data_IF_917622020339
#
_entry.id   IF_917622020339
#
_cell.length_a   1.000
_cell.length_b   1.000
_cell.length_c   1.000
_cell.angle_alpha   90.00
_cell.angle_beta   90.00
_cell.angle_gamma   90.00
#
_symmetry.space_group_name_H-M   'P 1'
#
loop_
_entity.id
_entity.type
_entity.pdbx_description
1 polymer ?
#
# COMPACT_ATOMS: atom_id res chain seq x y z
N UNK A 1 4.02 -23.45 -22.74
CA UNK A 1 4.03 -22.53 -21.76
C UNK A 1 4.00 -23.06 -20.44
N UNK A 2 5.30 -22.84 -20.10
CA UNK A 2 5.54 -23.43 -18.29
C UNK A 2 4.70 -22.74 -17.29
N UNK A 3 3.54 -23.56 -16.79
CA UNK A 3 2.40 -22.77 -15.48
C UNK A 3 3.33 -22.59 -15.00
N UNK A 4 4.07 -21.34 -14.40
CA UNK A 4 4.57 -20.84 -13.30
C UNK A 4 3.64 -21.09 -11.71
N UNK A 5 3.75 -22.62 -11.35
CA UNK A 5 3.07 -22.28 -10.12
C UNK A 5 3.88 -21.71 -8.99
N UNK A 6 3.42 -21.04 -9.08
CA UNK A 6 4.03 -20.13 -7.62
C UNK A 6 3.80 -20.90 -6.67
N UNK A 7 4.90 -21.02 -5.60
CA UNK A 7 4.77 -22.08 -4.11
C UNK A 7 4.21 -20.62 -3.54
N UNK A 8 2.94 -21.04 -2.22
CA UNK A 8 2.98 -19.96 -1.26
C UNK A 8 3.79 -19.58 -0.24
N UNK A 9 5.04 -20.03 -0.40
CA UNK A 9 5.89 -19.59 0.18
C UNK A 9 7.05 -18.65 -1.03
N UNK A 10 6.66 -18.34 -1.84
CA UNK A 10 7.10 -17.54 -2.46
C UNK A 10 7.29 -15.96 -2.46
N UNK A 11 8.60 -15.77 -2.09
CA UNK A 11 8.52 -13.69 -1.23
C UNK A 11 8.60 -13.08 -3.45
N UNK A 12 7.90 -11.88 -2.94
CA UNK A 12 7.46 -10.94 -4.13
C UNK A 12 9.15 -10.40 -4.89
N UNK A 13 9.16 -10.22 -5.93
CA UNK A 13 10.22 -9.57 -6.46
C UNK A 13 9.83 -8.30 -6.32
N UNK A 14 10.90 -7.60 -5.28
CA UNK A 14 11.40 -6.16 -4.88
C UNK A 14 12.40 -5.58 -6.05
N UNK A 15 12.41 -4.54 -6.68
CA UNK A 15 13.53 -3.95 -7.46
C UNK A 15 13.52 -2.74 -6.57
N UNK A 16 15.13 -2.16 -6.53
CA UNK A 16 15.04 -0.93 -5.98
C UNK A 16 16.44 -0.20 -7.06
N UNK A 17 15.85 1.04 -7.74
CA UNK A 17 17.03 1.68 -8.53
C UNK A 17 17.29 0.33 -9.46
N UNK A 18 16.64 -0.54 -9.63
CA UNK A 18 16.28 -1.55 -10.83
C UNK A 18 17.24 -2.57 -10.72
N UNK A 19 17.39 -2.74 -9.57
CA UNK A 19 18.34 -3.92 -9.07
C UNK A 19 17.57 -4.84 -7.73
N UNK A 20 17.25 -6.19 -8.34
CA UNK A 20 16.75 -7.29 -7.53
C UNK A 20 16.95 -7.09 -6.32
N UNK A 21 16.28 -6.74 -5.14
CA UNK A 21 16.63 -7.28 -3.95
C UNK A 21 16.60 -8.42 -3.36
N UNK A 22 17.61 -9.02 -3.17
CA UNK A 22 17.59 -10.32 -1.90
C UNK A 22 16.55 -10.51 -0.68
N UNK A 23 15.69 -10.66 -0.82
CA UNK A 23 14.26 -10.11 0.27
C UNK A 23 14.94 -11.16 1.28
N UNK A 24 15.14 -12.24 0.86
CA UNK A 24 15.52 -13.52 2.41
C UNK A 24 16.36 -12.63 3.32
N UNK A 25 17.37 -12.29 2.65
CA UNK A 25 18.71 -11.51 3.52
C UNK A 25 18.42 -9.70 3.81
N UNK A 26 17.01 -9.28 3.33
CA UNK A 26 16.66 -7.99 3.80
C UNK A 26 15.73 -8.10 5.11
N UNK A 27 15.12 -9.07 4.79
CA UNK A 27 14.07 -9.26 6.16
C UNK A 27 14.64 -8.90 7.83
N UNK A 28 13.88 -7.91 8.33
CA UNK A 28 13.89 -7.26 9.54
C UNK A 28 15.09 -6.40 9.22
N UNK A 29 15.77 -5.93 8.35
CA UNK A 29 16.56 -4.95 7.88
C UNK A 29 15.98 -4.11 7.65
N UNK A 30 16.76 -2.71 7.47
CA UNK A 30 15.80 -1.03 7.45
C UNK A 30 17.25 -0.97 5.97
N UNK A 31 16.37 -0.98 4.65
CA UNK A 31 17.17 -0.12 3.44
C UNK A 31 16.91 1.07 3.30
N UNK A 32 17.86 1.76 3.24
CA UNK A 32 17.86 3.30 2.48
C UNK A 32 17.22 3.45 1.01
N UNK A 33 16.61 4.05 1.05
CA UNK A 33 16.04 4.70 -0.41
C UNK A 33 16.93 6.34 -1.08
N UNK A 34 17.40 6.60 -2.04
CA UNK A 34 17.22 7.74 -2.57
C UNK A 34 18.41 8.76 -1.74
N UNK A 35 19.58 8.54 -0.97
CA UNK A 35 20.43 9.53 -0.26
C UNK A 35 19.52 9.97 0.75
N UNK A 36 18.84 8.47 1.55
CA UNK A 36 18.01 8.80 2.89
C UNK A 36 17.05 9.43 2.48
N UNK A 37 16.20 9.54 1.90
CA UNK A 37 15.20 10.50 1.84
C UNK A 37 13.74 9.21 2.06
N UNK A 38 13.93 8.40 1.88
CA UNK A 38 12.35 7.23 2.36
C UNK A 38 13.83 6.25 2.88
N UNK A 39 13.17 5.14 3.89
CA UNK A 39 13.75 3.90 4.75
C UNK A 39 12.34 2.81 4.38
N UNK A 40 13.22 1.61 3.63
CA UNK A 40 12.33 0.53 3.37
C UNK A 40 12.14 -0.34 4.37
N UNK A 41 11.69 -0.22 5.62
CA UNK A 41 11.14 -2.11 6.20
C UNK A 41 10.58 -3.07 5.49
N UNK A 42 11.10 -4.18 5.59
CA UNK A 42 10.84 -5.68 5.24
C UNK A 42 10.31 -6.57 6.41
N UNK A 43 9.04 -7.09 6.64
CA UNK A 43 8.65 -8.01 7.55
C UNK A 43 7.78 -8.95 7.39
N UNK A 44 8.15 -10.13 7.63
CA UNK A 44 7.59 -11.40 7.24
C UNK A 44 6.87 -11.67 8.96
N UNK A 45 5.32 -11.92 8.78
CA UNK A 45 4.49 -12.20 9.84
C UNK A 45 3.80 -13.34 9.31
N UNK A 46 4.17 -14.35 10.02
CA UNK A 46 3.41 -15.41 10.05
C UNK A 46 2.40 -16.10 10.86
N UNK A 47 0.96 -16.59 10.24
CA UNK A 47 -0.25 -16.78 11.07
C UNK A 47 0.22 -17.81 11.87
N UNK A 48 -0.21 -18.11 13.08
CA UNK A 48 0.37 -19.45 13.87
C UNK A 48 -1.00 -19.96 13.41
N UNK A 49 -1.88 -19.76 13.02
CA UNK A 49 -3.69 -20.56 12.78
C UNK A 49 -4.59 -20.05 11.48
N UNK A 50 -3.74 -20.51 10.17
CA UNK A 50 -4.18 -20.86 9.11
C UNK A 50 -4.85 -19.39 8.13
N UNK A 51 -3.57 -18.56 7.25
CA UNK A 51 -3.99 -17.72 6.83
C UNK A 51 -3.03 -17.01 5.46
N UNK A 52 -2.03 -18.07 5.84
CA UNK A 52 -0.63 -18.25 5.09
C UNK A 52 0.54 -16.52 5.32
N UNK A 53 1.92 -16.62 4.51
CA UNK A 53 2.35 -15.79 5.03
C UNK A 53 2.33 -14.31 4.78
N UNK A 54 2.39 -13.35 5.46
CA UNK A 54 2.57 -12.28 4.96
C UNK A 54 3.45 -11.07 4.76
N UNK A 55 3.74 -10.95 3.66
CA UNK A 55 5.32 -9.72 3.59
C UNK A 55 4.56 -8.30 4.11
N UNK A 56 4.66 -7.65 4.67
CA UNK A 56 4.83 -6.38 4.73
C UNK A 56 6.01 -5.30 4.47
N UNK A 57 5.90 -4.69 3.45
CA UNK A 57 6.86 -3.44 2.90
C UNK A 57 6.38 -1.99 3.81
N UNK A 58 6.80 -1.41 4.61
CA UNK A 58 6.79 -0.30 4.99
C UNK A 58 7.69 0.42 4.41
N UNK A 59 7.63 1.88 3.50
CA UNK A 59 8.57 2.77 2.59
C UNK A 59 8.02 3.83 3.94
N UNK A 60 8.89 4.78 4.78
CA UNK A 60 8.72 5.60 5.86
C UNK A 60 9.81 7.03 5.15
N UNK A 61 8.71 7.62 4.56
CA UNK A 61 9.58 8.89 3.96
C UNK A 61 9.94 10.18 5.24
N UNK A 62 10.69 11.32 5.08
CA UNK A 62 11.17 11.74 5.82
C UNK A 62 10.37 12.98 6.15
N UNK A 63 9.46 12.88 5.21
CA UNK A 63 8.25 13.76 5.18
C UNK A 63 7.25 13.25 5.98
N UNK A 64 7.33 12.26 6.92
CA UNK A 64 6.31 11.51 7.64
C UNK A 64 5.55 10.71 6.69
N UNK A 65 5.55 10.62 5.83
CA UNK A 65 4.27 10.00 4.64
C UNK A 65 4.89 8.52 5.02
N UNK A 66 3.91 7.52 5.44
CA UNK A 66 4.30 6.02 5.06
C UNK A 66 3.67 5.59 3.99
N UNK A 67 3.47 5.09 3.05
CA UNK A 67 3.19 3.91 2.46
C UNK A 67 3.21 2.35 2.63
N UNK A 68 2.37 1.97 3.23
CA UNK A 68 2.46 0.44 3.71
C UNK A 68 2.04 -0.54 2.64
N UNK A 69 2.37 -1.70 2.32
CA UNK A 69 2.04 -2.33 1.09
C UNK A 69 2.38 -4.27 1.86
N UNK A 70 1.14 -5.10 1.68
CA UNK A 70 1.00 -6.01 2.54
C UNK A 70 0.71 -6.85 1.21
N UNK A 71 1.87 -7.89 1.03
CA UNK A 71 1.71 -9.12 -0.12
C UNK A 71 1.14 -10.65 0.76
N UNK A 72 0.29 -10.84 -0.16
CA UNK A 72 -0.33 -12.55 0.25
C UNK A 72 -0.63 -13.42 -0.85
N UNK A 73 -0.05 -14.28 -1.13
CA UNK A 73 -0.66 -15.73 -1.28
C UNK A 73 -2.06 -15.95 -1.54
N UNK A 74 -2.63 -16.12 -2.89
CA UNK A 74 -4.06 -16.44 -3.00
C UNK A 74 -3.96 -18.09 -3.54
N UNK A 75 -4.16 -19.47 -3.18
CA UNK A 75 -4.14 -20.55 -3.82
C UNK A 75 -5.23 -20.65 -4.81
N UNK A 76 -6.20 -19.83 -4.56
CA UNK A 76 -7.15 -20.14 -5.52
C UNK A 76 -7.05 -19.19 -6.79
N UNK A 77 -6.47 -17.82 -6.80
CA UNK A 77 -6.40 -17.63 -7.46
C UNK A 77 -4.95 -17.75 -8.41
N UNK A 78 -4.10 -18.69 -7.51
CA UNK A 78 -2.98 -19.18 -8.38
C UNK A 78 -1.55 -17.78 -8.44
N UNK A 79 -1.87 -17.08 -7.46
CA UNK A 79 -1.04 -15.74 -7.95
C UNK A 79 -0.93 -14.76 -6.75
N UNK A 80 -0.25 -13.78 -6.04
CA UNK A 80 0.14 -12.87 -5.44
C UNK A 80 -1.21 -11.92 -5.37
N UNK A 81 -1.53 -11.52 -4.30
CA UNK A 81 -1.73 -9.90 -4.57
C UNK A 81 -1.74 -9.10 -3.78
N UNK A 82 -1.47 -7.75 -3.51
CA UNK A 82 -1.36 -6.71 -2.51
C UNK A 82 -2.12 -5.88 -1.99
N UNK A 83 -2.51 -5.44 -0.76
CA UNK A 83 -3.18 -4.65 -0.63
C UNK A 83 -1.89 -3.15 0.20
N UNK A 84 -2.46 -2.03 -0.65
CA UNK A 84 -1.44 -0.76 -0.50
C UNK A 84 -2.30 0.53 0.69
N UNK A 85 -1.83 0.78 1.57
CA UNK A 85 -2.10 1.72 2.72
C UNK A 85 -1.12 2.85 2.65
N UNK A 86 -1.89 4.33 2.48
CA UNK A 86 -1.12 5.44 2.05
C UNK A 86 -1.53 6.42 3.21
N UNK A 87 -0.25 6.91 4.53
CA UNK A 87 -0.62 7.58 5.45
C UNK A 87 0.00 8.99 5.13
N UNK A 88 -0.61 9.70 4.97
CA UNK A 88 0.18 11.16 4.38
C UNK A 88 -0.41 12.00 6.08
N UNK A 89 0.35 13.10 5.74
CA UNK A 89 0.59 13.72 7.28
C UNK A 89 -0.36 14.83 6.62
N UNK A 90 -0.84 15.81 7.14
CA UNK A 90 -1.56 17.08 7.18
C UNK A 90 -0.86 18.28 5.82
N UNK A 91 0.34 18.05 5.90
CA UNK A 91 0.99 19.18 4.50
C UNK A 91 0.64 18.56 3.08
N UNK A 92 0.08 17.66 2.99
CA UNK A 92 -0.18 17.18 1.58
C UNK A 92 -1.29 17.40 1.63
N UNK A 93 -2.45 17.91 2.44
CA UNK A 93 -3.91 18.54 2.02
C UNK A 93 -4.02 19.56 1.18
N UNK A 94 -4.85 19.26 0.16
CA UNK A 94 -5.00 19.86 -1.04
C UNK A 94 -3.63 19.48 -1.83
N UNK A 95 -2.72 18.97 -1.82
CA UNK A 95 -1.66 19.26 -2.51
C UNK A 95 -0.99 17.79 -3.31
N UNK A 96 -2.24 16.74 -2.88
CA UNK A 96 -2.54 15.46 -3.78
C UNK A 96 -2.84 15.36 -5.24
N UNK A 97 -2.81 14.69 -5.82
CA UNK A 97 -3.45 14.54 -7.08
C UNK A 97 -3.38 13.03 -7.62
N UNK A 98 -4.39 12.18 -8.01
CA UNK A 98 -4.29 10.98 -8.22
C UNK A 98 -5.62 10.14 -8.05
N UNK A 99 -5.96 8.91 -8.06
CA UNK A 99 -7.10 8.06 -7.68
C UNK A 99 -7.84 8.25 -6.65
N UNK A 100 -6.92 8.50 -5.79
CA UNK A 100 -7.39 8.84 -3.71
C UNK A 100 -7.47 10.62 -4.30
N UNK A 101 -7.86 11.29 -5.02
CA UNK A 101 -8.34 12.80 -4.80
C UNK A 101 -7.31 13.88 -3.84
N UNK A 102 -7.62 14.75 -3.77
CA UNK A 102 -6.87 15.84 -3.26
C UNK A 102 -6.71 15.81 -1.73
N UNK A 103 -7.57 15.14 -0.73
CA UNK A 103 -7.20 14.70 0.72
C UNK A 103 -7.40 16.03 1.18
N UNK A 104 -8.34 16.58 0.86
CA UNK A 104 -8.61 18.25 1.06
C UNK A 104 -9.79 18.01 2.20
N UNK A 105 -10.83 17.01 2.58
CA UNK A 105 -11.50 16.91 3.39
C UNK A 105 -12.61 17.31 2.84
N UNK A 106 -12.96 17.78 1.31
CA UNK A 106 -14.06 18.17 0.53
C UNK A 106 -14.29 16.87 -0.48
N UNK A 107 -15.37 15.49 -0.49
CA UNK A 107 -15.62 14.83 -1.22
C UNK A 107 -16.11 15.15 -2.83
N UNK A 108 -16.49 16.46 -3.05
CA UNK A 108 -17.13 16.60 -4.01
C UNK A 108 -16.41 17.30 -5.02
N UNK A 109 -15.08 17.29 -5.09
CA UNK A 109 -13.49 17.16 -5.98
C UNK A 109 -12.71 16.35 -6.04
N UNK A 110 -13.01 15.25 -5.57
CA UNK A 110 -12.06 13.91 -5.00
C UNK A 110 -11.87 13.40 -6.76
N UNK A 111 -13.47 13.49 -7.03
CA UNK A 111 -13.05 12.96 -8.96
C UNK A 111 -12.72 13.70 -10.03
N UNK A 112 -11.61 14.53 -9.50
CA UNK A 112 -10.67 15.54 -10.35
C UNK A 112 -9.56 15.24 -11.31
N UNK A 113 -9.88 14.79 -12.50
CA UNK A 113 -9.13 14.24 -13.45
C UNK A 113 -7.83 14.81 -13.52
N UNK A 114 -6.61 14.70 -14.03
CA UNK A 114 -5.09 15.14 -14.34
C UNK A 114 -5.06 16.52 -15.26
N UNK A 115 -6.41 16.45 -15.97
CA UNK A 115 -6.70 17.68 -16.78
C UNK A 115 -7.33 18.67 -15.90
N UNK A 116 -7.37 18.65 -14.61
CA UNK A 116 -8.50 19.40 -13.52
C UNK A 116 -10.05 19.28 -13.91
N UNK A 117 -10.36 18.11 -14.78
CA UNK A 117 -11.95 18.04 -15.11
C UNK A 117 -12.38 17.06 -13.70
N UNK A 118 -13.53 18.04 -13.13
CA UNK A 118 -14.31 17.01 -12.50
C UNK A 118 -15.68 16.00 -13.15
N UNK A 119 -15.16 14.60 -12.75
CA UNK A 119 -15.83 13.44 -13.32
C UNK A 119 -17.37 13.57 -12.36
N UNK A 120 -18.40 12.87 -13.03
CA UNK A 120 -19.64 12.18 -12.37
C UNK A 120 -19.39 10.69 -12.29
N UNK A 121 -18.87 10.27 -13.07
CA UNK A 121 -18.58 8.62 -13.30
C UNK A 121 -17.35 8.17 -12.21
N UNK A 122 -17.62 7.52 -11.64
CA UNK A 122 -15.76 7.24 -10.78
C UNK A 122 -14.96 5.85 -11.63
N UNK A 123 -15.81 5.28 -12.71
CA UNK A 123 -14.96 4.58 -14.18
C UNK A 123 -14.72 5.37 -14.72
N UNK A 124 -14.79 6.05 -15.47
CA UNK A 124 -14.01 7.38 -15.97
C UNK A 124 -13.45 8.30 -15.44
N UNK A 125 -13.32 8.61 -14.21
CA UNK A 125 -12.59 8.94 -13.53
C UNK A 125 -11.44 8.61 -13.35
N UNK A 126 -11.20 7.16 -13.05
CA UNK A 126 -10.13 6.16 -12.74
C UNK A 126 -9.63 6.23 -14.27
N UNK A 127 -10.49 5.84 -15.10
CA UNK A 127 -9.84 5.40 -16.35
C UNK A 127 -9.14 6.44 -16.64
N UNK A 128 -9.46 8.33 -16.51
CA UNK A 128 -8.57 9.17 -17.02
C UNK A 128 -7.28 9.21 -16.35
N UNK A 129 -6.73 8.63 -15.63
CA UNK A 129 -5.72 8.39 -15.00
C UNK A 129 -4.80 7.39 -15.28
N UNK A 130 -5.30 6.62 -16.30
CA UNK A 130 -5.01 5.65 -16.88
C UNK A 130 -3.32 6.01 -17.46
N UNK A 131 -2.40 5.34 -17.46
CA UNK A 131 -1.06 5.52 -17.76
C UNK A 131 -1.26 4.82 -18.98
N UNK A 132 -0.85 5.19 -20.24
CA UNK A 132 -0.73 4.89 -21.61
C UNK A 132 0.35 4.61 -22.12
N UNK A 133 1.46 5.79 -21.94
CA UNK A 133 2.77 5.36 -22.38
C UNK A 133 3.67 4.43 -21.75
N UNK A 134 4.47 4.27 -22.11
CA UNK A 134 5.57 3.63 -21.84
C UNK A 134 7.42 3.83 -21.59
N UNK A 135 7.63 4.07 -20.96
CA UNK A 135 9.05 4.53 -20.92
C UNK A 135 10.58 3.46 -20.40
N UNK A 136 11.35 3.41 -21.38
CA UNK A 136 11.91 2.28 -21.94
C UNK A 136 12.97 2.21 -20.62
N UNK A 137 13.03 3.35 -19.60
CA UNK A 137 14.32 3.33 -18.96
C UNK A 137 13.69 3.04 -17.78
N UNK A 138 12.21 2.95 -17.38
CA UNK A 138 11.84 2.69 -16.11
C UNK A 138 12.04 1.41 -15.20
N UNK A 139 11.78 1.50 -13.99
CA UNK A 139 12.45 0.76 -13.25
C UNK A 139 13.87 1.20 -12.49
N UNK A 140 14.72 2.24 -13.74
CA UNK A 140 15.89 2.57 -13.18
C UNK A 140 16.54 3.42 -12.51
N UNK A 141 17.38 4.14 -11.63
CA UNK A 141 17.44 5.48 -10.87
C UNK A 141 16.92 6.63 -12.01
N UNK A 142 16.95 7.71 -11.08
CA UNK A 142 16.21 8.74 -11.76
C UNK A 142 15.13 8.84 -12.91
N UNK A 143 14.46 7.18 -13.28
CA UNK A 143 13.46 7.22 -14.03
C UNK A 143 12.45 7.42 -14.76
N UNK A 144 12.01 7.59 -13.04
CA UNK A 144 10.79 7.71 -12.15
C UNK A 144 9.50 8.93 -13.32
N UNK A 145 8.24 8.46 -13.53
CA UNK A 145 7.61 9.63 -14.42
C UNK A 145 6.09 8.95 -13.71
N UNK A 146 5.37 10.03 -14.09
CA UNK A 146 4.28 10.40 -13.33
C UNK A 146 2.77 9.82 -14.41
N UNK A 147 3.60 9.93 -15.68
CA UNK A 147 2.75 10.21 -16.84
C UNK A 147 3.03 9.04 -17.68
N UNK A 148 4.24 7.81 -17.61
CA UNK A 148 4.32 7.02 -18.34
C UNK A 148 4.56 5.62 -17.42
N UNK A 149 4.96 4.31 -17.81
CA UNK A 149 5.12 3.15 -17.20
C UNK A 149 5.95 3.12 -16.18
N UNK A 150 6.21 2.22 -14.75
CA UNK A 150 7.24 2.32 -14.04
C UNK A 150 7.54 0.62 -14.02
N UNK A 151 7.17 -0.08 -15.14
CA UNK A 151 7.65 -1.78 -14.86
C UNK A 151 9.23 -1.53 -15.13
N UNK A 152 9.92 -2.29 -15.10
CA UNK A 152 11.44 -2.93 -15.52
C UNK A 152 11.30 -3.26 -16.59
N UNK A 153 12.47 -3.25 -17.62
CA UNK A 153 12.21 -3.81 -18.79
C UNK A 153 12.51 -5.12 -18.87
N UNK A 154 12.81 -6.39 -17.51
CA UNK A 154 12.87 -7.29 -17.81
C UNK A 154 11.77 -7.92 -17.40
N UNK A 155 10.64 -7.27 -16.44
CA UNK A 155 9.48 -7.56 -15.78
C UNK A 155 8.12 -7.88 -17.43
N UNK A 156 7.68 -9.06 -16.86
CA UNK A 156 6.57 -9.69 -18.38
C UNK A 156 5.16 -9.05 -17.60
N UNK A 157 4.77 -7.94 -18.10
CA UNK A 157 3.28 -7.54 -18.54
C UNK A 157 2.39 -8.78 -18.77
N UNK A 158 1.31 -9.05 -18.12
CA UNK A 158 0.22 -9.67 -18.49
C UNK A 158 -0.81 -8.92 -19.64
N UNK A 159 -1.24 -10.16 -20.17
CA UNK A 159 -2.47 -9.88 -21.50
C UNK A 159 -3.20 -8.27 -21.01
N UNK A 160 -3.67 -8.33 -19.66
CA UNK A 160 -4.56 -7.01 -19.66
C UNK A 160 -3.71 -5.88 -19.72
N UNK A 161 -2.65 -5.82 -20.01
CA UNK A 161 -1.65 -4.71 -19.93
C UNK A 161 -1.29 -4.26 -21.57
N UNK A 162 -1.69 -5.10 -22.24
CA UNK A 162 -1.12 -5.43 -23.68
C UNK A 162 -2.14 -5.59 -24.74
N UNK A 163 -3.15 -5.88 -24.26
CA UNK A 163 -4.48 -6.32 -25.28
C UNK A 163 -5.49 -4.71 -24.88
N UNK A 164 -5.17 -4.39 -26.19
CA UNK A 164 -6.46 -2.85 -26.28
C UNK A 164 -7.14 -2.67 -26.54
N UNK A 165 -7.80 -4.38 -26.26
CA UNK A 165 -9.62 -5.02 -26.49
C UNK A 165 -9.95 -5.41 -24.79
N UNK A 166 -8.53 -5.38 -23.85
CA UNK A 166 -9.00 -5.68 -22.68
C UNK A 166 -9.72 -4.56 -21.86
N UNK A 167 -10.93 -4.90 -21.59
CA UNK A 167 -11.93 -4.18 -20.90
C UNK A 167 -11.84 -4.34 -19.18
N UNK A 168 -11.03 -3.95 -18.37
CA UNK A 168 -11.48 -4.08 -16.94
C UNK A 168 -12.66 -4.31 -16.46
N UNK A 169 -12.61 -5.15 -15.10
CA UNK A 169 -13.92 -5.54 -14.57
C UNK A 169 -14.48 -4.36 -13.27
N UNK A 170 -15.24 -3.95 -13.79
CA UNK A 170 -15.62 -2.38 -12.74
C UNK A 170 -17.10 -2.76 -11.68
N UNK A 171 -17.12 -3.88 -12.42
CA UNK A 171 -18.48 -4.42 -11.49
C UNK A 171 -18.87 -5.72 -12.07
N UNK A 172 -20.26 -6.24 -11.66
CA UNK A 172 -20.61 -7.93 -11.15
C UNK A 172 -21.51 -8.38 -12.35
N UNK A 173 -21.22 -7.59 -12.98
CA UNK A 173 -22.54 -8.06 -14.32
C UNK A 173 -21.94 -8.91 -15.15
N UNK A 174 -20.78 -9.39 -15.17
CA UNK A 174 -20.06 -10.41 -16.06
C UNK A 174 -20.04 -11.74 -14.86
N UNK A 175 -20.22 -11.61 -13.62
CA UNK A 175 -19.89 -12.70 -12.74
C UNK A 175 -21.39 -13.96 -12.79
N UNK A 176 -20.96 -14.88 -13.13
CA UNK A 176 -22.03 -15.91 -12.52
C UNK A 176 -23.01 -15.88 -11.48
N UNK A 177 -24.58 -16.53 -11.94
CA UNK A 177 -25.10 -16.26 -10.53
C UNK A 177 -24.91 -17.15 -9.56
N UNK A 178 -24.33 -18.11 -9.85
CA UNK A 178 -23.56 -19.47 -8.42
C UNK A 178 -22.62 -18.59 -7.76
N UNK A 179 -21.57 -18.12 -8.28
CA UNK A 179 -20.54 -17.45 -7.94
C UNK A 179 -21.01 -16.19 -6.63
N UNK A 180 -22.38 -15.00 -8.02
CA UNK A 180 -22.60 -13.93 -6.42
C UNK A 180 -23.47 -14.70 -5.63
N UNK A 181 -23.86 -15.89 -5.47
CA UNK A 181 -24.80 -16.26 -4.49
C UNK A 181 -23.82 -16.46 -3.07
N UNK A 182 -22.49 -17.41 -3.85
CA UNK A 182 -21.65 -17.83 -2.76
C UNK A 182 -20.93 -16.51 -2.02
N UNK A 183 -20.50 -15.59 -2.78
CA UNK A 183 -20.04 -14.55 -2.68
C UNK A 183 -20.93 -14.13 -1.28
N UNK A 184 -22.38 -13.29 -1.77
CA UNK A 184 -23.13 -12.47 -0.49
C UNK A 184 -22.92 -13.94 0.38
N UNK A 185 -23.38 -15.10 0.55
CA UNK A 185 -23.47 -15.67 1.62
C UNK A 185 -22.01 -15.68 2.38
N UNK A 186 -20.89 -15.89 1.80
CA UNK A 186 -19.83 -15.57 3.08
C UNK A 186 -19.53 -14.28 2.98
N UNK A 187 -20.01 -13.31 2.10
CA UNK A 187 -19.69 -11.92 3.31
C UNK A 187 -20.96 -11.33 4.48
N UNK A 188 -22.13 -11.57 4.23
CA UNK A 188 -23.23 -11.97 5.08
C UNK A 188 -22.81 -12.05 6.19
N UNK A 189 -22.47 -13.08 6.33
CA UNK A 189 -21.92 -13.75 7.70
C UNK A 189 -20.62 -13.14 8.71
N UNK A 190 -20.07 -12.13 7.95
CA UNK A 190 -19.02 -11.10 8.68
C UNK A 190 -20.22 -10.01 9.16
N UNK A 191 -21.25 -9.59 8.75
CA UNK A 191 -22.10 -8.59 9.56
C UNK A 191 -21.50 -7.00 9.20
N UNK A 192 -20.79 -6.70 8.06
CA UNK A 192 -20.07 -5.76 7.78
C UNK A 192 -21.26 -4.51 7.19
N UNK A 193 -20.91 -3.43 7.70
CA UNK A 193 -21.54 -2.02 6.90
C UNK A 193 -21.76 -1.97 5.70
N UNK A 194 -22.88 -1.46 4.61
CA UNK A 194 -23.33 -1.51 3.15
C UNK A 194 -21.78 -1.14 2.43
N UNK A 195 -21.27 -0.68 2.79
CA UNK A 195 -19.84 -0.44 1.55
C UNK A 195 -18.86 -1.88 1.96
N UNK A 196 -18.28 -2.26 3.09
CA UNK A 196 -17.52 -3.05 3.22
C UNK A 196 -18.09 -4.63 2.80
N UNK A 197 -19.63 -4.68 2.84
CA UNK A 197 -20.22 -5.64 2.22
C UNK A 197 -20.23 -5.72 0.30
N UNK A 198 -20.54 -4.51 0.01
CA UNK A 198 -20.08 -4.51 -1.47
C UNK A 198 -19.02 -4.67 -2.25
N UNK A 199 -17.81 -4.07 -0.99
CA UNK A 199 -16.53 -4.27 -1.45
C UNK A 199 -16.24 -6.41 -1.26
N UNK A 200 -16.64 -6.42 -0.45
CA UNK A 200 -16.38 -7.82 0.01
C UNK A 200 -16.94 -8.95 -0.79
N UNK A 201 -18.31 -8.88 -1.19
CA UNK A 201 -19.18 -9.30 -2.45
C UNK A 201 -18.33 -9.70 -3.28
N UNK A 202 -17.53 -8.12 -4.33
CA UNK A 202 -17.22 -7.55 -5.43
C UNK A 202 -15.88 -8.69 -5.50
N UNK A 203 -14.96 -8.44 -3.98
CA UNK A 203 -13.86 -9.22 -4.18
C UNK A 203 -13.84 -10.87 -4.32
N UNK A 204 -15.03 -11.40 -3.31
CA UNK A 204 -14.73 -12.63 -3.97
C UNK A 204 -15.48 -13.33 -5.02
N UNK A 205 -16.17 -12.47 -5.49
CA UNK A 205 -17.17 -12.63 -6.78
C UNK A 205 -16.34 -12.61 -8.02
N UNK A 206 -14.81 -11.81 -8.15
CA UNK A 206 -13.99 -11.14 -9.32
C UNK A 206 -13.27 -12.43 -9.01
N UNK A 207 -12.59 -12.97 -7.58
CA UNK A 207 -11.38 -13.87 -7.63
C UNK A 207 -12.11 -15.41 -7.55
N UNK A 208 -13.39 -15.45 -7.33
CA UNK A 208 -13.49 -16.60 -7.07
C UNK A 208 -12.88 -17.62 -4.72
N UNK A 209 -12.41 -16.43 -4.61
CA UNK A 209 -11.71 -16.88 -3.50
C UNK A 209 -12.33 -16.44 -2.30
N UNK A 210 -12.79 -17.09 -1.23
CA UNK A 210 -13.46 -16.96 -0.24
C UNK A 210 -12.61 -16.26 0.68
N UNK A 211 -11.26 -16.44 0.62
CA UNK A 211 -10.22 -15.72 2.19
C UNK A 211 -10.44 -14.63 1.88
N UNK A 212 -10.85 -14.05 0.67
CA UNK A 212 -10.90 -12.93 0.63
C UNK A 212 -12.05 -11.80 1.65
N UNK A 213 -12.80 -12.33 1.66
CA UNK A 213 -13.62 -12.10 2.84
C UNK A 213 -13.33 -11.90 4.34
N UNK A 214 -12.08 -12.18 4.60
CA UNK A 214 -11.42 -12.34 5.86
C UNK A 214 -9.96 -11.26 5.28
N UNK A 215 -9.70 -10.40 4.77
CA UNK A 215 -9.12 -9.45 4.55
C UNK A 215 -9.07 -8.47 5.97
N UNK A 216 -7.77 -7.86 6.22
CA UNK A 216 -7.96 -7.02 7.69
C UNK A 216 -9.15 -5.88 6.97
N UNK A 217 -9.18 -4.85 6.07
CA UNK A 217 -10.44 -4.34 5.87
C UNK A 217 -11.64 -4.77 5.98
N UNK A 218 -12.11 -5.87 6.11
CA UNK A 218 -12.98 -6.47 5.97
C UNK A 218 -13.15 -6.75 7.61
N UNK A 219 -12.11 -7.04 8.54
CA UNK A 219 -12.40 -7.06 10.07
C UNK A 219 -12.95 -6.07 10.98
N UNK A 220 -13.98 -6.02 11.16
CA UNK A 220 -14.87 -4.80 12.25
C UNK A 220 -14.18 -5.51 13.53
N UNK A 221 -13.30 -4.21 14.36
CA UNK A 221 -12.87 -4.04 16.02
C UNK A 221 -11.24 -3.87 15.69
N UNK A 222 -10.69 -4.23 14.46
CA UNK A 222 -9.48 -3.28 14.61
C UNK A 222 -9.49 -1.91 14.42
N UNK A 223 -9.33 -0.78 15.38
CA UNK A 223 -9.61 0.49 15.29
C UNK A 223 -8.66 0.80 14.23
N UNK A 224 -9.18 1.81 13.42
CA UNK A 224 -8.39 2.88 12.01
C UNK A 224 -7.47 1.66 11.50
N UNK A 225 -7.91 0.68 10.92
CA UNK A 225 -6.64 -0.40 10.47
C UNK A 225 -5.34 -0.55 10.63
N UNK A 226 -5.44 -0.69 12.23
CA UNK A 226 -3.93 -0.84 12.74
C UNK A 226 -2.92 0.00 12.51
N UNK A 227 -3.79 1.50 11.94
CA UNK A 227 -3.08 2.42 11.17
C UNK A 227 -1.71 2.13 10.47
N UNK A 228 -2.04 1.07 9.31
CA UNK A 228 -1.13 0.39 8.34
C UNK A 228 -0.32 0.47 9.32
N UNK A 229 0.11 0.16 10.24
CA UNK A 229 1.56 -0.12 10.90
C UNK A 229 0.89 -1.45 12.08
N UNK A 230 0.30 -2.30 11.25
CA UNK A 230 0.15 -3.77 12.11
C UNK A 230 -0.96 -4.52 10.96
N UNK A 231 -1.17 -5.49 11.52
CA UNK A 231 -2.11 -6.91 11.26
C UNK A 231 -3.29 -6.82 12.11
N UNK A 232 -4.64 -6.80 11.52
CA UNK A 232 -5.79 -7.26 12.12
C UNK A 232 -5.85 -8.87 12.30
N UNK A 233 -5.93 -9.06 13.58
CA UNK A 233 -5.94 -10.60 14.06
C UNK A 233 -7.08 -10.74 15.14
N UNK A 234 -8.06 -11.33 14.94
CA UNK A 234 -9.17 -11.77 15.89
C UNK A 234 -10.11 -10.07 16.78
N UNK A 235 -9.93 -8.87 15.62
CA UNK A 235 -10.00 -8.00 16.01
C UNK A 235 -9.13 -7.32 16.85
N UNK A 236 -7.67 -7.21 17.18
CA UNK A 236 -6.71 -7.11 17.73
C UNK A 236 -5.68 -6.43 16.66
N UNK A 237 -5.19 -5.16 17.14
CA UNK A 237 -3.77 -5.56 16.30
C UNK A 237 -2.59 -6.21 16.70
N UNK A 238 -2.01 -6.39 15.79
CA UNK A 238 -0.59 -7.45 16.16
C UNK A 238 0.14 -6.28 15.51
N UNK A 239 0.86 -5.66 15.99
CA UNK A 239 1.69 -4.24 15.51
C UNK A 239 2.99 -4.76 15.36
N UNK A 240 3.63 -4.28 13.56
CA UNK A 240 5.13 -4.63 13.41
C UNK A 240 5.83 -3.55 14.17
N UNK A 241 6.99 -4.46 13.95
CA UNK A 241 8.26 -4.33 15.40
C UNK A 241 8.48 -2.76 14.62
N UNK A 242 8.70 -2.00 15.99
CA UNK A 242 8.78 -0.41 16.05
C UNK A 242 7.26 0.77 15.95
N UNK A 243 6.12 -0.54 15.89
CA UNK A 243 5.44 0.23 16.84
C UNK A 243 4.31 -0.27 17.61
N UNK A 244 3.63 0.86 18.24
CA UNK A 244 3.00 -0.06 19.77
C UNK A 244 1.41 0.55 19.92
N UNK A 245 0.71 0.36 20.48
CA UNK A 245 -0.46 1.35 20.81
C UNK A 245 -1.51 0.20 20.44
N UNK A 246 -2.84 0.58 20.60
CA UNK A 246 -4.09 -0.81 20.74
C UNK A 246 -4.51 -0.54 18.84
N UNK A 247 -3.69 0.99 18.30
CA UNK A 247 -4.08 0.80 16.28
C UNK A 247 -2.85 0.78 16.13
N UNK A 248 -1.58 0.61 17.00
CA UNK A 248 -0.32 0.59 15.92
C UNK A 248 0.41 2.22 15.85
N UNK A 249 -0.18 2.75 16.18
CA UNK A 249 -0.31 4.13 15.95
C UNK A 249 1.01 4.75 16.90
N UNK A 250 1.60 4.38 17.78
CA UNK A 250 3.00 5.04 18.84
C UNK A 250 4.34 4.09 17.64
N UNK A 251 4.39 4.99 16.99
CA UNK A 251 6.31 4.57 16.27
C UNK A 251 7.50 5.26 17.37
N UNK A 252 8.19 3.76 17.23
CA UNK A 252 9.30 4.52 18.18
C UNK A 252 9.89 4.80 17.11
N UNK A 253 10.89 5.63 18.13
CA UNK A 253 12.37 6.64 17.49
C UNK A 253 13.48 6.23 18.38
N UNK A 254 14.29 5.29 17.88
CA UNK A 254 15.43 4.33 18.65
C UNK A 254 16.39 4.88 18.86
N UNK A 255 16.92 5.96 18.08
CA UNK A 255 17.81 6.84 17.64
C UNK A 255 17.39 8.44 17.82
N UNK A 256 16.37 8.82 18.13
CA UNK A 256 15.82 10.05 18.00
C UNK A 256 16.62 10.91 19.71
N UNK A 257 17.12 11.95 19.44
CA UNK A 257 17.51 13.01 20.25
C UNK A 257 16.82 13.84 21.37
N UNK A 258 16.86 12.68 22.59
CA UNK A 258 15.91 13.63 23.55
C UNK A 258 15.80 15.01 23.92
N UNK A 259 16.82 15.62 23.67
CA UNK A 259 17.98 16.89 24.19
C UNK A 259 17.34 18.35 22.81
N UNK A 260 17.38 17.31 21.47
CA UNK A 260 16.99 17.88 20.41
C UNK A 260 15.97 17.90 19.27
N UNK A 261 15.06 16.74 19.93
CA UNK A 261 13.70 16.43 18.85
C UNK A 261 12.64 15.09 19.81
N UNK A 262 11.96 15.18 19.23
CA UNK A 262 10.55 14.40 19.83
C UNK A 262 10.11 13.72 18.77
N UNK A 263 9.85 12.57 19.47
CA UNK A 263 9.35 11.14 18.76
C UNK A 263 8.13 11.69 18.66
N UNK A 264 7.46 11.58 17.14
CA UNK A 264 5.52 11.61 17.14
C UNK A 264 5.72 10.63 15.68
N UNK A 265 4.74 9.63 16.17
CA UNK A 265 4.39 8.42 15.39
C UNK A 265 5.51 8.17 14.69
N UNK A 266 7.01 7.54 15.15
CA UNK A 266 7.53 6.84 15.02
C UNK A 266 8.88 7.82 13.89
N UNK A 267 8.56 8.89 13.79
CA UNK A 267 9.16 9.92 13.01
C UNK A 267 10.49 11.18 13.90
N UNK A 268 11.48 11.41 14.03
CA UNK A 268 11.81 11.92 15.11
C UNK A 268 11.56 13.82 14.60
N UNK A 269 11.01 14.25 15.24
CA UNK A 269 11.02 15.69 15.27
C UNK A 269 11.86 16.90 15.42
N UNK A 270 12.43 17.29 15.02
CA UNK A 270 13.75 18.32 15.05
C UNK A 270 13.45 19.66 16.14
N UNK A 271 14.15 20.24 16.95
CA UNK A 271 13.48 20.94 17.18
C UNK A 271 14.23 22.47 16.72
N UNK A 272 14.15 23.61 16.47
CA UNK A 272 14.94 24.73 15.51
C UNK A 272 15.97 24.92 16.25
N UNK A 273 17.26 24.62 15.22
CA UNK A 273 18.56 24.35 14.88
C UNK A 273 18.97 23.10 15.01
N UNK A 274 18.32 22.13 14.73
CA UNK A 274 18.50 20.39 14.60
C UNK A 274 17.82 19.37 13.73
N UNK A 275 18.47 19.05 12.55
CA UNK A 275 18.31 18.64 11.46
C UNK A 275 18.60 16.63 11.49
N UNK A 276 18.53 16.20 10.65
CA UNK A 276 18.46 14.55 10.32
C UNK A 276 17.60 13.80 10.79
N UNK A 277 18.18 12.89 10.45
CA UNK A 277 16.58 11.03 10.81
C UNK A 277 16.35 11.19 12.67
N UNK A 278 17.75 11.91 13.16
CA UNK A 278 18.38 11.48 14.71
C UNK A 278 18.35 12.80 15.23
N UNK A 279 17.81 13.90 14.96
CA UNK A 279 17.86 14.95 15.23
C UNK A 279 19.70 15.77 16.30
N UNK A 280 20.17 14.68 15.88
CA UNK A 280 21.70 14.63 16.32
C UNK A 280 22.68 15.72 15.34
N UNK A 281 22.25 16.18 14.20
CA UNK A 281 22.93 17.13 13.52
C UNK A 281 22.33 18.62 13.44
N UNK A 282 23.36 19.98 13.87
CA UNK A 282 22.44 20.84 13.62
C UNK A 282 22.50 21.40 11.99
N UNK A 283 21.58 21.97 12.56
CA UNK A 283 20.68 22.67 11.14
C UNK A 283 21.67 23.74 10.17
N UNK A 284 21.56 23.68 9.38
CA UNK A 284 22.31 24.74 8.42
C UNK A 284 21.05 25.80 7.98
N UNK A 285 21.88 26.87 7.96
CA UNK A 285 20.69 28.09 7.29
C UNK A 285 19.43 27.86 6.45
N UNK A 286 20.07 26.65 5.28
CA UNK A 286 19.06 26.28 4.05
C UNK A 286 17.71 25.35 4.94
N UNK A 287 18.32 24.65 6.07
CA UNK A 287 16.85 23.99 6.65
C UNK A 287 16.13 24.42 8.11
N UNK A 288 16.24 25.69 8.35
CA UNK A 288 15.28 26.42 9.06
C UNK A 288 13.89 26.40 9.75
N UNK A 289 13.25 25.56 8.27
CA UNK A 289 11.55 25.81 8.12
C UNK A 289 10.68 25.01 7.70
N UNK A 290 11.86 23.63 9.10
CA UNK A 290 10.31 22.91 9.34
C UNK A 290 9.45 22.92 10.09
#
# INVERSE_FOLDING_TARGET
MSQITLDPTDMPHLRIDGALVNLTTALGKQLSIYNKTAFLKIQKQSDEKNEGEVVFFSLEYKTGVTVTIYVRHSDTMGRQFLNVLYTLTADFKGRTQGICGLMDNNPANDLTGPNGELYTDPVKFADSWRILATNNQSGLYDSWSWNSSNFHADDVMDSTYTDPSHVPMYGLSNVSSDLLKKSRQTCLARKLPDNLLKSCIYDVAVTNDTSFAMQEVLLTGCPDQCSGKGRCVNQTCECLKGWTGEKCEIGTCPNCSTSNGKCIKGFCQCSVGWQGDTCSEKATCYDVNN
#
